data_IF_004575309513
#
_entry.id   IF_004575309513
#
_cell.length_a   1.000
_cell.length_b   1.000
_cell.length_c   1.000
_cell.angle_alpha   90.00
_cell.angle_beta   90.00
_cell.angle_gamma   90.00
#
_symmetry.space_group_name_H-M   'P 1'
#
loop_
_entity.id
_entity.type
_entity.pdbx_description
1 polymer ?
#
# COMPACT_ATOMS: atom_id res chain seq x y z
N UNK A 1 15.32 14.48 6.89
CA UNK A 1 14.69 13.50 5.97
C UNK A 1 12.98 13.41 6.87
N UNK A 2 12.61 13.06 6.75
CA UNK A 2 11.17 12.77 7.28
C UNK A 2 11.30 11.73 7.95
N UNK A 3 9.94 11.07 9.23
CA UNK A 3 10.14 9.78 9.67
C UNK A 3 10.02 8.94 8.23
N UNK A 4 8.66 9.03 7.86
CA UNK A 4 8.43 8.06 7.03
C UNK A 4 9.15 7.90 5.78
N UNK A 5 10.21 8.77 4.82
CA UNK A 5 11.22 8.52 4.46
C UNK A 5 12.34 7.59 5.40
N UNK A 6 12.61 7.65 6.32
CA UNK A 6 13.67 6.81 7.03
C UNK A 6 13.11 5.60 7.49
N UNK A 7 11.43 5.93 7.39
CA UNK A 7 10.94 4.15 7.55
C UNK A 7 11.08 3.26 6.55
N UNK A 8 10.90 3.50 5.65
CA UNK A 8 10.94 3.27 4.52
C UNK A 8 12.28 2.87 3.94
N UNK A 9 12.93 3.46 3.69
CA UNK A 9 14.58 3.23 3.93
C UNK A 9 15.09 2.03 4.52
N UNK A 10 14.73 1.88 5.76
CA UNK A 10 15.10 1.13 6.34
C UNK A 10 13.96 -0.21 6.21
N UNK A 11 12.98 -0.48 6.23
CA UNK A 11 12.17 -1.25 5.24
C UNK A 11 12.58 -2.06 3.94
N UNK A 12 13.04 -1.17 3.10
CA UNK A 12 13.84 -1.30 1.58
C UNK A 12 15.32 -2.38 2.08
N UNK A 13 15.73 -1.50 3.03
CA UNK A 13 17.50 -2.12 3.14
C UNK A 13 17.93 -3.45 3.71
N UNK A 14 16.12 -4.30 4.00
CA UNK A 14 16.16 -5.45 4.79
C UNK A 14 14.97 -6.28 4.07
N UNK A 15 14.65 -5.93 2.96
CA UNK A 15 13.77 -6.15 2.00
C UNK A 15 13.89 -7.37 1.59
N UNK A 16 13.33 -8.51 0.94
CA UNK A 16 13.78 -10.04 0.19
C UNK A 16 13.26 -9.34 -1.36
N UNK A 17 13.94 -9.10 -2.24
CA UNK A 17 14.09 -9.05 -3.52
C UNK A 17 13.93 -10.04 -4.39
N UNK A 18 12.77 -10.31 -5.26
CA UNK A 18 12.20 -11.01 -5.79
C UNK A 18 12.07 -10.61 -7.17
N UNK A 19 12.10 -11.67 -8.06
CA UNK A 19 11.17 -11.53 -9.99
C UNK A 19 10.08 -11.51 -9.57
N UNK A 20 9.33 -10.11 -10.59
CA UNK A 20 7.80 -10.21 -9.70
C UNK A 20 6.84 -10.88 -10.02
N UNK A 21 7.42 -12.17 -11.16
CA UNK A 21 6.45 -13.76 -11.30
C UNK A 21 6.85 -14.40 -9.57
N UNK A 22 7.47 -13.74 -9.13
CA UNK A 22 7.74 -14.49 -7.48
C UNK A 22 6.94 -13.92 -5.90
N UNK A 23 6.91 -12.55 -6.88
CA UNK A 23 5.60 -11.97 -6.03
C UNK A 23 4.36 -12.42 -5.20
N UNK A 24 3.87 -13.35 -4.19
CA UNK A 24 2.79 -13.38 -4.37
C UNK A 24 1.24 -12.48 -4.24
N UNK A 25 0.31 -12.77 -4.78
CA UNK A 25 -1.10 -12.48 -5.35
C UNK A 25 -1.28 -11.61 -4.10
N UNK A 26 -0.93 -11.86 -3.06
CA UNK A 26 -1.83 -11.02 -1.40
C UNK A 26 -0.64 -10.41 -0.78
N UNK A 27 0.46 -9.48 -1.78
CA UNK A 27 1.35 -8.83 -1.00
C UNK A 27 1.02 -7.79 -1.98
N UNK A 28 1.05 -6.55 -1.00
CA UNK A 28 0.59 -4.88 -1.72
C UNK A 28 2.03 -4.23 -2.15
N UNK A 29 2.07 -4.49 -3.47
CA UNK A 29 3.21 -3.75 -4.46
C UNK A 29 3.01 -2.44 -5.09
N UNK A 30 3.77 -1.68 -5.73
CA UNK A 30 3.87 -0.45 -6.25
C UNK A 30 2.55 -0.80 -7.48
N UNK A 31 1.70 0.19 -7.46
CA UNK A 31 0.42 0.08 -8.39
C UNK A 31 -0.68 -0.64 -7.65
N UNK A 32 -0.52 -1.76 -6.74
CA UNK A 32 -1.42 -2.31 -6.54
C UNK A 32 -2.70 -1.49 -6.11
N UNK A 33 -3.89 -1.76 -6.23
CA UNK A 33 -5.33 -1.60 -5.44
C UNK A 33 -5.50 -2.19 -4.69
N UNK A 34 -5.78 -1.09 -3.21
CA UNK A 34 -5.98 -2.43 -1.96
C UNK A 34 -7.11 -1.83 -1.46
N UNK A 35 -8.15 -3.13 -1.15
CA UNK A 35 -9.13 -2.80 -0.32
C UNK A 35 -9.23 -2.94 0.75
N UNK A 36 -10.05 -1.78 1.96
CA UNK A 36 -9.49 -1.51 3.13
C UNK A 36 -10.93 -2.15 3.93
N UNK A 37 -11.06 -3.16 4.74
CA UNK A 37 -12.24 -2.95 6.10
C UNK A 37 -12.00 -2.31 7.30
N UNK A 38 -12.62 -1.06 7.69
CA UNK A 38 -12.85 -0.56 8.91
C UNK A 38 -14.27 -0.97 9.71
N UNK A 39 -13.75 -1.53 11.00
CA UNK A 39 -15.11 -1.47 12.07
C UNK A 39 -15.90 -0.70 11.95
N UNK A 40 -17.15 -1.22 11.56
CA UNK A 40 -18.34 -0.45 11.64
C UNK A 40 -18.38 0.87 10.09
N UNK A 41 -17.61 0.96 9.75
CA UNK A 41 -17.72 2.17 8.53
C UNK A 41 -17.70 0.91 6.75
N UNK A 42 -17.96 1.76 6.06
CA UNK A 42 -17.61 1.52 4.81
C UNK A 42 -16.24 1.48 4.07
N UNK A 43 -16.01 0.15 3.34
CA UNK A 43 -15.00 -0.21 2.88
C UNK A 43 -14.85 0.71 1.99
N UNK A 44 -14.05 0.78 1.43
CA UNK A 44 -12.20 1.99 0.48
C UNK A 44 -11.89 1.23 -0.27
N UNK A 45 -11.33 1.73 -1.64
CA UNK A 45 -9.97 0.75 -1.80
C UNK A 45 -8.64 1.88 -2.12
N UNK A 46 -7.74 2.05 -2.13
CA UNK A 46 -7.02 2.77 -2.68
C UNK A 46 -5.78 2.35 -3.62
N UNK A 47 -5.31 2.80 -4.40
CA UNK A 47 -4.09 2.87 -5.20
C UNK A 47 -2.92 3.04 -4.84
N UNK A 48 -1.72 2.36 -4.41
CA UNK A 48 -0.26 2.83 -3.98
C UNK A 48 0.48 3.33 -5.47
N UNK A 49 0.86 4.35 -5.64
CA UNK A 49 1.17 5.33 -6.85
C UNK A 49 2.77 5.64 -6.20
N UNK A 50 3.47 6.08 -7.29
CA UNK A 50 4.91 7.02 -6.93
C UNK A 50 4.29 8.31 -6.91
N UNK A 51 5.04 8.96 -6.51
CA UNK A 51 4.80 10.85 -6.36
C UNK A 51 4.22 11.45 -7.66
N UNK A 52 5.30 10.96 -8.72
CA UNK A 52 4.65 11.58 -10.08
C UNK A 52 3.30 11.37 -10.47
N UNK A 53 2.70 9.82 -10.06
CA UNK A 53 1.28 9.61 -10.21
C UNK A 53 0.34 9.98 -9.43
N UNK A 54 0.39 10.83 -8.25
CA UNK A 54 -0.29 11.10 -7.56
C UNK A 54 -1.39 12.69 -8.26
N UNK A 55 -2.67 12.41 -9.14
CA UNK A 55 -3.12 13.46 -9.93
C UNK A 55 -4.42 13.81 -9.07
N UNK A 56 -4.12 13.74 -8.16
CA UNK A 56 -5.28 14.71 -7.51
C UNK A 56 -6.46 13.30 -7.10
N UNK A 57 -6.94 12.57 -8.09
CA UNK A 57 -7.14 11.39 -7.56
C UNK A 57 -7.51 10.86 -5.94
N UNK A 58 -8.95 10.74 -5.10
CA UNK A 58 -8.84 10.88 -4.47
C UNK A 58 -8.71 8.80 -3.33
N UNK A 59 -8.42 8.38 -4.73
CA UNK A 59 -8.05 6.92 -4.64
C UNK A 59 -6.53 6.27 -4.77
N UNK A 60 -5.68 7.55 -4.80
CA UNK A 60 -4.17 7.12 -4.98
C UNK A 60 -3.54 7.83 -3.95
N UNK A 61 -2.38 7.29 -3.26
CA UNK A 61 -1.75 7.51 -2.11
C UNK A 61 -0.58 6.84 -2.73
N UNK A 62 0.36 8.13 -2.34
CA UNK A 62 1.64 8.03 -2.63
C UNK A 62 2.76 7.35 -1.98
N UNK A 63 3.64 6.13 -2.14
CA UNK A 63 4.25 5.84 -1.13
C UNK A 63 5.61 6.67 -0.31
N UNK A 64 5.45 7.49 -0.07
CA UNK A 64 6.55 8.76 0.35
C UNK A 64 4.93 9.68 1.03
N UNK A 65 3.83 8.77 1.37
CA UNK A 65 2.58 9.31 2.16
C UNK A 65 2.95 8.41 3.83
N UNK A 66 2.91 9.13 4.91
CA UNK A 66 2.90 8.23 5.80
C UNK A 66 2.50 6.97 6.14
N UNK A 67 1.11 6.65 5.85
CA UNK A 67 0.14 5.77 5.16
C UNK A 67 0.93 4.62 4.00
N UNK A 68 1.42 5.57 2.81
CA UNK A 68 1.79 4.81 1.42
C UNK A 68 2.75 4.19 1.85
N UNK A 69 3.70 4.39 2.39
CA UNK A 69 5.32 3.72 3.10
C UNK A 69 4.90 2.76 3.32
N UNK A 70 4.11 2.95 4.67
CA UNK A 70 3.18 1.71 5.48
C UNK A 70 2.98 0.21 4.52
N UNK A 71 2.48 1.11 3.80
CA UNK A 71 1.57 -0.32 2.64
C UNK A 71 2.25 -0.74 2.15
N UNK A 72 3.71 -0.63 1.41
CA UNK A 72 4.42 -1.33 0.45
C UNK A 72 4.94 -2.85 1.38
N UNK A 73 4.26 -3.55 1.00
CA UNK A 73 5.06 -5.22 1.46
C UNK A 73 4.43 -5.86 2.54
N UNK A 74 2.65 -5.02 2.95
CA UNK A 74 1.73 -5.75 3.84
C UNK A 74 1.26 -6.91 2.86
N UNK A 75 0.81 -8.03 3.56
CA UNK A 75 -0.31 -8.55 3.36
C UNK A 75 -1.70 -8.81 3.04
N UNK A 76 -2.86 -9.77 2.13
CA UNK A 76 -3.89 -9.35 2.62
C UNK A 76 -4.16 -10.35 4.14
N UNK A 77 -5.11 -9.53 4.70
CA UNK A 77 -5.17 -9.59 6.38
C UNK A 77 -4.45 -9.18 7.12
N UNK A 78 -3.60 -8.18 7.17
CA UNK A 78 -2.47 -7.45 7.57
C UNK A 78 -3.36 -6.35 8.13
N UNK A 79 -3.41 -5.48 9.08
CA UNK A 79 -3.60 -4.23 9.60
C UNK A 79 -3.01 -3.07 10.00
N UNK A 80 -3.34 -1.66 9.68
CA UNK A 80 -2.16 -0.72 9.70
C UNK A 80 -3.74 0.34 11.09
N UNK A 81 -2.98 1.23 11.77
CA UNK A 81 -3.01 2.15 12.15
C UNK A 81 -3.32 3.46 11.29
N UNK A 82 -4.22 3.92 10.76
CA UNK A 82 -4.89 4.66 9.90
C UNK A 82 -4.89 6.24 10.83
N UNK A 83 -4.71 7.04 10.30
CA UNK A 83 -4.82 8.63 10.69
C UNK A 83 -6.22 9.27 10.18
N UNK A 84 -7.03 9.29 10.68
CA UNK A 84 -8.55 10.15 10.50
C UNK A 84 -8.90 11.52 11.14
N UNK A 85 -9.52 12.39 10.60
CA UNK A 85 -10.16 13.58 12.01
C UNK A 85 -10.61 12.81 13.05
N UNK A 86 -10.29 13.12 13.93
CA UNK A 86 -10.81 12.19 15.33
C UNK A 86 -10.11 11.17 15.85
N UNK A 87 -8.65 11.32 15.51
CA UNK A 87 -8.19 9.71 15.80
C UNK A 87 -7.60 8.78 14.99
N UNK A 88 -6.91 7.70 15.57
CA UNK A 88 -6.44 6.53 14.79
C UNK A 88 -7.20 5.40 14.95
N UNK A 89 -7.74 4.95 13.38
CA UNK A 89 -8.72 3.91 13.21
C UNK A 89 -7.63 3.04 12.47
N UNK A 90 -7.60 1.54 13.23
CA UNK A 90 -7.28 0.16 12.67
C UNK A 90 -7.95 -0.10 11.69
N UNK A 91 -7.60 0.06 10.44
CA UNK A 91 -8.39 -0.59 9.13
C UNK A 91 -7.39 -2.06 8.89
N UNK A 92 -7.92 -2.88 8.24
CA UNK A 92 -7.43 -4.55 7.81
C UNK A 92 -7.74 -4.35 6.41
N UNK A 93 -5.87 -4.76 5.39
CA UNK A 93 -6.44 -5.44 4.25
C UNK A 93 -6.96 -6.64 4.07
N UNK A 94 -8.08 -6.22 3.45
CA UNK A 94 -9.26 -7.38 3.13
C UNK A 94 -9.32 -8.24 1.67
N UNK A 95 -8.51 -7.31 0.60
CA UNK A 95 -8.53 -7.79 -0.03
C UNK A 95 -6.97 -6.97 -1.52
N UNK A 96 -6.24 -7.87 -2.40
CA UNK A 96 -5.65 -6.53 -3.54
C UNK A 96 -5.88 -6.88 -4.48
N UNK A 97 -7.05 -5.90 -4.67
CA UNK A 97 -8.23 -6.34 -6.26
C UNK A 97 -7.55 -5.86 -7.37
N UNK A 98 -6.33 -4.83 -7.29
CA UNK A 98 -5.30 -5.16 -8.94
C UNK A 98 -3.94 -5.38 -8.25
N UNK A 99 -3.11 -6.34 -9.11
CA UNK A 99 -1.87 -6.35 -8.59
C UNK A 99 -1.08 -6.62 -9.75
N UNK A 100 -0.12 -5.19 -10.11
CA UNK A 100 0.68 -5.69 -11.55
C UNK A 100 0.89 -6.92 -12.24
N UNK A 101 1.86 -7.66 -11.00
CA UNK A 101 2.62 -8.76 -11.12
C UNK A 101 1.31 -9.88 -11.02
N UNK A 102 0.49 -9.61 -10.70
CA UNK A 102 -0.69 -10.92 -11.12
C UNK A 102 -1.27 -10.73 -12.80
N UNK A 103 -1.16 -9.65 -12.64
CA UNK A 103 -1.81 -8.89 -13.96
C UNK A 103 -1.01 -9.08 -15.11
N UNK A 104 0.26 -9.75 -15.45
CA UNK A 104 1.64 -10.16 -16.24
C UNK A 104 1.95 -8.51 -16.15
N UNK A 105 2.05 -7.69 -16.11
CA UNK A 105 2.50 -6.06 -16.22
C UNK A 105 3.99 -5.91 -15.36
N UNK A 106 5.23 -6.44 -15.69
CA UNK A 106 6.65 -6.26 -15.34
C UNK A 106 7.11 -5.03 -15.26
N UNK A 107 6.92 -4.26 -15.70
CA UNK A 107 7.40 -3.24 -16.57
C UNK A 107 6.93 -1.82 -16.68
N UNK A 108 6.15 -1.60 -15.24
CA UNK A 108 5.60 0.03 -15.38
C UNK A 108 6.43 0.64 -14.54
#
# INVERSE_FOLDING_TARGET
MSPDKAALLDELGRADVLEPQEIPPTVVTMNSTVRFTVENREEFCLTLVYPKDVDGQADRISVLAPVGSALLGLSVGDSIAWPMPGGVVKVKIEEIVYQPERAGEFHR
#
